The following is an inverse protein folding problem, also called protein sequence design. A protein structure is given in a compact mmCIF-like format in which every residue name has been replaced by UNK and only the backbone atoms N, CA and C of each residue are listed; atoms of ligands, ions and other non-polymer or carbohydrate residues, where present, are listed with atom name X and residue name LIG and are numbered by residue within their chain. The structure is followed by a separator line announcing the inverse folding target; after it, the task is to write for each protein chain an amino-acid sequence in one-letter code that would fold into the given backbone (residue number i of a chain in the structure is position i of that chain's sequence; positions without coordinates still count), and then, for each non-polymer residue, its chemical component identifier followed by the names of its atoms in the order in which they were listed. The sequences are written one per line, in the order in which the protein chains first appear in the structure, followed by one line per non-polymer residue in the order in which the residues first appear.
data_IF_191347043399
#
_entry.id   IF_191347043399
#
_cell.length_a   1.000
_cell.length_b   1.000
_cell.length_c   1.000
_cell.angle_alpha   90.00
_cell.angle_beta   90.00
_cell.angle_gamma   90.00
#
_symmetry.space_group_name_H-M   'P 1'
#
loop_
_entity.id
_entity.type
_entity.pdbx_description
1 polymer ?
#
# COMPACT_ATOMS: atom_id res chain seq x y z
N UNK A 1 -35.40 2.25 -5.85
CA UNK A 1 -35.02 1.39 -4.84
C UNK A 1 -34.33 0.85 -5.26
N UNK A 2 -33.20 0.79 -4.16
CA UNK A 2 -31.86 1.03 -4.05
C UNK A 2 -31.42 -0.53 -3.83
N UNK A 3 -30.63 -1.06 -5.42
CA UNK A 3 -30.46 -2.37 -5.35
C UNK A 3 -29.33 -3.09 -3.90
N UNK A 4 -29.97 -3.84 -3.21
CA UNK A 4 -29.04 -4.24 -2.15
C UNK A 4 -27.90 -5.15 -2.59
N UNK A 5 -26.49 -4.67 -2.65
CA UNK A 5 -25.51 -5.87 -3.37
C UNK A 5 -25.60 -6.44 -2.27
N UNK A 6 -25.39 -7.73 -2.22
CA UNK A 6 -25.37 -8.88 -1.04
C UNK A 6 -23.58 -8.85 -0.76
N UNK A 7 -23.83 -8.26 0.54
CA UNK A 7 -22.46 -8.36 0.62
C UNK A 7 -21.73 -9.81 1.16
N UNK A 8 -20.00 -9.72 0.34
CA UNK A 8 -19.49 -10.59 0.69
C UNK A 8 -19.02 -11.12 2.20
N UNK A 9 -19.41 -12.42 2.74
CA UNK A 9 -19.28 -12.74 3.69
C UNK A 9 -17.59 -12.92 4.21
N UNK A 10 -17.46 -11.95 5.26
CA UNK A 10 -15.97 -11.98 5.44
C UNK A 10 -15.59 -13.29 5.90
N UNK A 11 -14.15 -13.76 5.45
CA UNK A 11 -13.68 -14.88 6.16
C UNK A 11 -13.63 -15.42 7.18
N UNK A 12 -14.70 -14.84 8.31
CA UNK A 12 -14.45 -14.91 9.81
C UNK A 12 -15.68 -14.73 10.24
N UNK A 13 -16.70 -15.04 9.89
CA UNK A 13 -18.29 -14.91 9.98
C UNK A 13 -19.40 -13.70 10.35
N UNK A 14 -18.15 -12.38 9.89
CA UNK A 14 -18.90 -11.41 10.06
C UNK A 14 -20.02 -10.65 8.66
N UNK A 15 -21.08 -9.97 9.02
CA UNK A 15 -21.58 -9.51 7.58
C UNK A 15 -20.68 -7.95 7.74
N UNK A 16 -20.23 -7.96 6.04
CA UNK A 16 -20.10 -6.67 5.64
C UNK A 16 -20.89 -5.93 5.90
N UNK A 17 -21.40 -4.58 6.39
CA UNK A 17 -22.48 -3.33 5.90
C UNK A 17 -21.46 -2.01 5.41
N UNK A 18 -21.53 -2.08 4.28
CA UNK A 18 -20.87 -0.70 3.55
C UNK A 18 -22.06 0.29 3.93
N UNK A 19 -21.42 1.38 4.71
CA UNK A 19 -22.05 2.41 5.67
C UNK A 19 -22.17 3.38 4.35
N UNK A 20 -21.32 4.04 3.97
CA UNK A 20 -20.85 4.73 2.55
C UNK A 20 -19.71 4.72 1.57
N UNK A 21 -19.98 5.43 0.33
CA UNK A 21 -18.82 5.11 -0.52
C UNK A 21 -18.41 6.15 -0.20
N UNK A 22 -17.08 6.29 0.03
CA UNK A 22 -16.35 7.54 0.29
C UNK A 22 -15.58 8.02 -1.20
N UNK A 23 -15.08 7.12 -1.50
CA UNK A 23 -14.46 7.28 -3.45
C UNK A 23 -14.72 6.12 -4.40
N UNK A 24 -15.22 7.48 -5.69
CA UNK A 24 -15.75 6.42 -6.67
C UNK A 24 -14.87 6.29 -7.81
N UNK A 25 -14.34 5.20 -9.00
CA UNK A 25 -13.70 4.75 -9.62
C UNK A 25 -12.61 5.69 -10.08
N UNK A 26 -13.62 6.85 -10.71
CA UNK A 26 -12.87 8.18 -11.31
C UNK A 26 -12.07 9.09 -9.92
N UNK A 27 -12.57 9.02 -9.07
CA UNK A 27 -12.03 10.09 -7.67
C UNK A 27 -10.29 9.07 -7.76
N UNK A 28 -10.45 7.62 -7.47
CA UNK A 28 -9.01 6.83 -7.35
C UNK A 28 -8.23 6.80 -8.25
N UNK A 29 -8.99 6.92 -9.47
CA UNK A 29 -8.07 7.32 -10.69
C UNK A 29 -7.66 8.35 -10.56
N UNK A 30 -8.20 9.74 -10.38
CA UNK A 30 -7.41 11.12 -10.16
C UNK A 30 -6.82 10.57 -8.87
N UNK A 31 -6.94 10.11 -8.02
CA UNK A 31 -5.79 10.20 -6.80
C UNK A 31 -4.63 9.48 -7.43
N UNK A 32 -4.43 7.99 -7.95
CA UNK A 32 -3.74 7.68 -8.39
C UNK A 32 -2.93 8.09 -8.99
N UNK A 33 -3.60 9.31 -10.21
CA UNK A 33 -2.41 9.93 -11.29
C UNK A 33 -1.90 11.12 -10.45
N UNK A 34 -2.46 11.57 -9.54
CA UNK A 34 -1.69 12.70 -9.06
C UNK A 34 -0.64 12.18 -8.00
N UNK A 35 -1.00 11.03 -7.25
CA UNK A 35 0.43 10.93 -6.26
C UNK A 35 1.55 9.96 -7.53
N UNK A 36 1.32 9.69 -8.90
CA UNK A 36 2.02 8.95 -9.84
C UNK A 36 2.98 10.38 -10.44
N UNK A 37 2.70 11.63 -10.22
CA UNK A 37 3.37 12.89 -10.45
C UNK A 37 4.13 13.43 -9.49
N UNK A 38 3.21 13.47 -8.37
CA UNK A 38 4.38 13.84 -7.16
C UNK A 38 5.61 12.43 -6.44
N UNK A 39 5.63 11.68 -6.67
CA UNK A 39 6.43 10.69 -6.77
C UNK A 39 7.80 10.85 -7.62
N UNK A 40 7.47 10.86 -9.19
CA UNK A 40 8.19 11.50 -10.21
C UNK A 40 8.94 12.96 -9.81
N UNK A 41 8.42 13.32 -9.19
CA UNK A 41 8.44 14.94 -9.28
C UNK A 41 9.75 14.82 -8.00
N UNK A 42 9.36 14.04 -6.78
CA UNK A 42 10.07 14.68 -5.72
C UNK A 42 11.58 13.25 -5.48
N UNK A 43 11.51 12.52 -6.30
CA UNK A 43 12.64 11.32 -6.72
C UNK A 43 13.27 11.79 -8.09
N UNK A 44 12.42 13.06 -8.67
CA UNK A 44 13.52 13.45 -10.16
C UNK A 44 13.81 12.30 -11.10
N UNK A 45 12.26 11.49 -11.01
CA UNK A 45 12.43 10.53 -12.16
C UNK A 45 11.98 8.68 -11.53
N UNK A 46 12.06 7.83 -12.01
CA UNK A 46 11.89 6.74 -11.22
C UNK A 46 13.35 5.72 -11.38
N UNK A 47 14.36 5.77 -11.87
CA UNK A 47 15.37 4.79 -12.27
C UNK A 47 15.78 4.27 -10.55
N UNK A 48 15.83 4.69 -9.36
CA UNK A 48 15.48 4.26 -8.42
C UNK A 48 14.61 4.31 -7.29
N UNK A 49 13.18 4.21 -7.82
CA UNK A 49 12.48 3.81 -6.93
C UNK A 49 11.49 2.62 -7.54
N UNK A 50 11.46 1.70 -6.30
CA UNK A 50 10.34 0.61 -6.24
C UNK A 50 9.53 0.83 -5.56
N UNK A 51 8.26 0.29 -5.91
CA UNK A 51 7.11 0.31 -5.54
C UNK A 51 6.33 -1.12 -4.55
N UNK A 52 6.49 -1.21 -3.32
CA UNK A 52 6.37 -1.90 -2.13
C UNK A 52 4.65 -1.96 -2.21
N UNK A 53 3.88 -3.23 -2.21
CA UNK A 53 2.17 -3.00 -2.51
C UNK A 53 2.33 -3.50 -0.83
N UNK A 54 2.09 -3.47 0.44
CA UNK A 54 1.45 -4.01 1.82
C UNK A 54 0.43 -4.96 1.22
N UNK A 55 0.56 -5.72 1.81
CA UNK A 55 -1.06 -7.09 1.66
C UNK A 55 -2.21 -6.50 2.29
N UNK A 56 -3.12 -6.68 2.26
CA UNK A 56 -3.67 -7.13 1.10
C UNK A 56 -4.36 -6.21 0.06
N UNK A 57 -4.51 -4.69 0.15
CA UNK A 57 -5.31 -4.02 -0.44
C UNK A 57 -4.25 -2.64 -1.14
N UNK A 58 -3.21 -2.66 -0.38
CA UNK A 58 -2.20 -1.96 -1.32
C UNK A 58 -1.20 -2.86 -2.54
N UNK A 59 -1.60 -3.95 -2.31
CA UNK A 59 -1.12 -4.96 -3.53
C UNK A 59 -1.96 -3.91 -5.16
N UNK A 60 -3.19 -4.09 -4.80
CA UNK A 60 -4.38 -3.81 -5.73
C UNK A 60 -3.87 -2.16 -6.59
N UNK A 61 -3.45 -1.23 -5.35
CA UNK A 61 -3.29 0.72 -5.60
C UNK A 61 -1.60 0.45 -6.20
N UNK A 62 -0.97 -0.52 -5.81
CA UNK A 62 0.13 -0.96 -6.02
C UNK A 62 0.28 -1.11 -7.72
N UNK A 63 -0.05 -1.74 -8.65
CA UNK A 63 -0.18 -2.00 -9.44
C UNK A 63 -1.08 -0.65 -10.90
N UNK A 64 -1.96 -0.50 -9.85
CA UNK A 64 -2.36 1.08 -10.51
C UNK A 64 -1.16 1.92 -10.55
N UNK A 65 -0.76 2.27 -9.47
CA UNK A 65 0.36 3.63 -9.36
C UNK A 65 1.63 3.21 -10.44
N UNK A 66 1.61 1.77 -10.44
CA UNK A 66 3.04 1.31 -11.65
C UNK A 66 2.78 1.60 -12.77
N UNK A 67 1.48 1.50 -13.33
CA UNK A 67 0.79 1.37 -14.59
C UNK A 67 0.76 3.31 -14.78
N UNK A 68 0.19 4.16 -13.94
CA UNK A 68 0.34 5.47 -14.42
C UNK A 68 1.68 5.86 -14.65
N UNK A 69 2.70 5.45 -13.31
CA UNK A 69 3.94 5.96 -13.50
C UNK A 69 4.75 5.50 -14.94
N UNK A 70 4.42 4.18 -14.88
CA UNK A 70 4.71 4.07 -16.87
C UNK A 70 3.99 4.69 -17.79
N UNK A 71 2.74 5.67 -17.97
CA UNK A 71 2.35 6.24 -18.96
C UNK A 71 3.13 7.36 -19.07
N UNK A 72 3.12 8.39 -17.75
CA UNK A 72 4.01 9.54 -17.49
C UNK A 72 5.18 9.40 -17.83
N UNK A 73 6.39 8.53 -17.36
CA UNK A 73 7.58 8.79 -17.41
C UNK A 73 8.00 7.91 -18.37
N UNK A 74 7.40 7.02 -18.87
CA UNK A 74 8.03 5.82 -19.99
C UNK A 74 8.41 4.77 -19.48
N UNK A 75 8.66 4.78 -17.79
CA UNK A 75 9.61 3.33 -17.15
C UNK A 75 8.14 3.41 -15.84
N UNK A 76 8.27 1.35 -15.82
CA UNK A 76 7.67 0.82 -14.90
C UNK A 76 8.74 0.70 -13.93
N UNK A 77 8.28 1.02 -12.80
CA UNK A 77 9.46 1.00 -11.60
C UNK A 77 9.09 -0.78 -11.05
N UNK A 78 10.51 -1.38 -10.95
CA UNK A 78 9.66 -2.57 -10.23
C UNK A 78 8.99 -2.05 -9.05
N UNK A 79 8.40 -3.15 -9.03
CA UNK A 79 6.82 -3.65 -7.77
C UNK A 79 7.27 -5.14 -6.70
N UNK A 80 6.77 -4.81 -5.72
CA UNK A 80 6.94 -6.06 -4.97
C UNK A 80 5.57 -6.37 -4.11
N UNK A 81 5.70 -7.25 -2.98
CA UNK A 81 4.68 -7.06 -2.26
C UNK A 81 5.25 -7.71 -1.02
N UNK A 82 4.67 -6.87 0.22
CA UNK A 82 5.04 -7.61 1.84
C UNK A 82 3.97 -7.48 2.69
N UNK A 83 3.90 -8.49 3.13
CA UNK A 83 2.81 -9.42 4.08
C UNK A 83 3.15 -9.21 5.65
N UNK A 84 3.02 -7.77 6.21
CA UNK A 84 3.28 -7.56 7.61
C UNK A 84 2.57 -8.11 8.87
N UNK A 85 2.03 -9.25 8.40
CA UNK A 85 1.00 -9.67 9.63
C UNK A 85 1.92 -10.49 10.69
N UNK A 86 2.74 -11.06 10.28
CA UNK A 86 3.68 -11.42 11.27
C UNK A 86 4.88 -10.24 12.01
N UNK A 87 4.74 -9.04 11.66
CA UNK A 87 5.67 -8.05 12.18
C UNK A 87 4.87 -7.13 12.58
N UNK A 88 3.54 -7.36 12.95
CA UNK A 88 2.50 -6.38 14.20
C UNK A 88 2.65 -7.26 15.18
N UNK A 89 2.33 -5.87 15.97
CA UNK A 89 2.65 -6.00 17.97
C UNK A 89 1.04 -6.48 18.13
N UNK A 90 0.36 -5.91 17.08
CA UNK A 90 -1.40 -6.71 17.39
C UNK A 90 -1.64 -8.31 17.21
N UNK A 91 -0.52 -9.17 16.39
CA UNK A 91 -0.73 -10.21 16.27
C UNK A 91 -1.90 -11.16 16.52
N UNK A 92 -1.43 -10.98 18.15
CA UNK A 92 -2.69 -12.03 19.23
C UNK A 92 -4.15 -11.62 19.16
N UNK A 93 -4.76 -10.24 18.07
CA UNK A 93 -5.60 -9.93 18.60
C UNK A 93 -6.40 -10.18 17.05
N UNK A 94 -5.84 -10.43 16.11
CA UNK A 94 -6.32 -10.58 15.28
C UNK A 94 -5.77 -12.30 13.92
N UNK A 95 -6.65 -13.00 13.20
CA UNK A 95 -6.15 -13.84 12.86
C UNK A 95 -5.43 -14.18 11.81
N UNK A 96 -4.36 -14.74 11.48
CA UNK A 96 -3.47 -14.39 10.08
C UNK A 96 -3.92 -15.15 9.02
N UNK A 97 -3.87 -14.19 8.01
CA UNK A 97 -4.49 -14.97 7.15
C UNK A 97 -3.55 -15.31 6.13
N UNK A 98 -3.19 -17.01 5.89
CA UNK A 98 -2.31 -17.72 5.26
C UNK A 98 -1.72 -17.75 3.56
N UNK A 99 -2.45 -17.23 3.31
CA UNK A 99 -2.36 -17.02 1.48
C UNK A 99 -1.79 -15.64 1.36
N UNK A 100 -1.11 -14.17 2.33
CA UNK A 100 -0.71 -13.49 2.04
C UNK A 100 0.66 -13.65 1.65
N UNK A 101 1.24 -13.43 0.22
CA UNK A 101 2.89 -13.33 -0.14
C UNK A 101 3.25 -12.23 0.34
N UNK A 102 4.76 -12.21 0.99
CA UNK A 102 5.80 -11.73 0.71
C UNK A 102 6.63 -11.80 -0.55
N UNK A 103 6.88 -10.91 -1.49
CA UNK A 103 7.51 -11.60 -3.27
C UNK A 103 8.08 -9.97 -3.39
N UNK A 104 9.28 -10.01 -2.79
CA UNK A 104 10.54 -8.98 -2.95
C UNK A 104 11.70 -9.26 -3.35
N UNK A 105 12.03 -9.54 -4.62
CA UNK A 105 12.70 -10.18 -6.06
C UNK A 105 14.27 -9.15 -5.78
N UNK A 106 13.89 -8.25 -6.17
CA UNK A 106 14.83 -7.26 -5.92
C UNK A 106 15.77 -6.58 -4.79
N UNK A 107 16.84 -6.34 -4.90
CA UNK A 107 17.97 -6.04 -3.79
C UNK A 107 17.15 -4.05 -3.43
N UNK A 108 17.23 -4.12 -2.51
CA UNK A 108 16.57 -2.83 -2.13
C UNK A 108 17.66 -1.93 -1.92
N UNK A 109 18.77 -2.39 -1.65
CA UNK A 109 20.09 -1.34 -1.14
C UNK A 109 20.42 -0.49 -2.19
N UNK A 110 20.08 0.79 -1.77
CA UNK A 110 20.49 2.32 -2.10
C UNK A 110 18.94 2.82 -3.02
N UNK A 111 18.20 2.22 -3.15
CA UNK A 111 17.06 1.98 -3.41
C UNK A 111 15.63 3.16 -2.76
N UNK A 112 15.15 3.97 -3.41
CA UNK A 112 13.84 4.84 -2.44
C UNK A 112 12.79 3.80 -2.87
N UNK A 113 12.31 3.39 -1.79
CA UNK A 113 11.38 2.49 -1.87
C UNK A 113 9.76 3.15 -1.21
N UNK A 114 8.63 3.19 -2.30
CA UNK A 114 7.53 3.74 -1.56
C UNK A 114 6.60 2.54 -1.30
N UNK A 115 6.66 2.43 -0.03
CA UNK A 115 5.43 1.30 0.28
C UNK A 115 4.30 2.27 0.04
N UNK A 116 3.06 1.34 -0.65
CA UNK A 116 2.21 1.51 -0.52
C UNK A 116 1.41 0.89 -0.03
N UNK A 117 -0.07 1.75 0.01
CA UNK A 117 -1.28 1.05 0.90
C UNK A 117 -2.72 1.40 0.38
N UNK A 118 -3.50 0.98 1.07
CA UNK A 118 -5.32 1.28 0.67
C UNK A 118 -5.71 2.69 1.77
N UNK A 119 -5.25 2.31 3.04
CA UNK A 119 -5.72 3.08 3.93
C UNK A 119 -4.43 3.30 4.98
N UNK A 120 -4.42 4.07 5.39
CA UNK A 120 -3.79 4.84 6.51
C UNK A 120 -4.09 4.83 8.32
N UNK A 121 -4.03 4.47 9.21
CA UNK A 121 -4.81 4.65 10.30
C UNK A 121 -4.01 5.16 11.40
N UNK A 122 -3.59 4.03 12.17
CA UNK A 122 -2.73 4.13 13.32
C UNK A 122 -1.07 4.45 13.29
N UNK A 123 -0.60 4.05 12.24
CA UNK A 123 0.44 3.38 11.66
C UNK A 123 1.54 2.30 11.66
N UNK A 124 0.71 1.65 12.97
CA UNK A 124 1.40 0.37 13.09
C UNK A 124 1.71 -0.99 11.98
N UNK A 125 1.30 -0.79 11.03
CA UNK A 125 1.28 -1.40 9.88
C UNK A 125 2.48 -1.02 9.14
N UNK A 126 2.55 0.42 8.42
CA UNK A 126 3.65 0.81 8.05
C UNK A 126 5.36 0.43 9.24
N UNK A 127 4.84 0.54 10.19
CA UNK A 127 6.17 0.45 11.09
C UNK A 127 6.31 -1.01 10.80
N UNK A 128 5.53 -1.87 11.86
CA UNK A 128 5.78 -3.43 10.79
C UNK A 128 6.31 -3.54 9.35
N UNK A 129 5.88 -2.49 8.65
CA UNK A 129 6.81 -3.00 7.14
C UNK A 129 8.04 -2.40 7.31
N UNK A 130 8.16 -1.23 7.80
CA UNK A 130 9.88 -0.67 7.88
C UNK A 130 10.93 -1.64 8.74
N UNK A 131 9.79 -2.35 9.77
CA UNK A 131 11.25 -3.38 10.14
C UNK A 131 11.24 -4.50 8.98
N UNK A 132 10.31 -4.85 8.76
CA UNK A 132 10.25 -6.27 7.92
C UNK A 132 11.72 -6.03 6.50
N UNK A 133 11.34 -4.24 5.97
CA UNK A 133 12.45 -4.20 4.92
C UNK A 133 13.69 -4.06 5.00
N UNK A 134 14.16 -4.28 6.58
CA UNK A 134 15.06 -4.38 6.73
C UNK A 134 16.08 -5.86 6.26
N UNK A 135 15.32 -7.04 6.15
CA UNK A 135 15.59 -8.12 5.49
C UNK A 135 15.60 -7.92 4.21
N UNK A 136 15.17 -7.39 3.28
CA UNK A 136 15.62 -7.29 2.02
C UNK A 136 16.52 -6.40 1.27
N UNK A 137 17.36 -5.48 2.34
CA UNK A 137 18.18 -4.98 1.72
C UNK A 137 18.09 -3.61 2.76
N UNK A 138 19.20 -2.77 2.13
CA UNK A 138 19.33 -1.09 2.63
C UNK A 138 18.96 0.07 1.58
N UNK A 139 17.84 0.08 2.02
CA UNK A 139 17.14 1.23 1.17
C UNK A 139 17.60 2.60 1.67
N UNK A 140 17.82 3.48 0.58
CA UNK A 140 18.20 5.13 0.52
C UNK A 140 17.38 6.00 1.40
N UNK A 141 16.27 5.46 1.13
CA UNK A 141 14.79 6.61 1.54
C UNK A 141 13.36 5.52 1.87
N UNK A 142 12.36 5.49 2.67
CA UNK A 142 11.53 5.01 2.43
C UNK A 142 10.36 6.21 2.15
N UNK A 143 9.62 6.28 1.31
CA UNK A 143 8.21 7.10 1.60
C UNK A 143 7.20 6.46 1.41
N UNK A 144 5.87 6.65 1.53
CA UNK A 144 4.67 6.04 2.20
C UNK A 144 3.40 7.08 0.76
N UNK A 145 3.26 5.75 0.36
CA UNK A 145 1.63 6.38 -0.38
C UNK A 145 0.40 6.08 -0.31
N UNK A 146 -0.73 6.24 0.27
CA UNK A 146 -1.69 5.98 0.77
C UNK A 146 -2.94 6.41 0.06
N UNK A 147 -3.81 5.54 -0.23
CA UNK A 147 -5.00 5.90 -0.91
C UNK A 147 -6.09 7.03 -0.10
N UNK A 148 -6.56 6.68 1.43
CA UNK A 148 -6.96 7.11 2.43
C UNK A 148 -6.08 7.27 3.61
N UNK A 149 -5.93 8.65 3.76
CA UNK A 149 -5.68 8.96 5.44
C UNK A 149 -6.90 9.07 6.34
N UNK A 150 -6.69 7.88 7.08
CA UNK A 150 -7.38 8.06 8.01
C UNK A 150 -8.00 9.10 9.24
N UNK A 151 -6.74 9.29 9.22
CA UNK A 151 -6.09 9.86 10.95
C UNK A 151 -6.15 8.93 11.42
N UNK A 152 -5.97 9.78 13.35
CA UNK A 152 -5.91 8.92 14.52
C UNK A 152 -4.58 8.13 14.28
N UNK A 153 -3.45 8.61 14.11
CA UNK A 153 -2.33 8.38 14.55
C UNK A 153 -1.98 7.79 16.10
N UNK A 154 -1.37 6.81 16.06
CA UNK A 154 -0.84 6.51 16.99
C UNK A 154 1.00 6.41 17.18
N UNK A 155 1.11 6.83 15.66
CA UNK A 155 2.69 6.56 15.65
C UNK A 155 3.01 8.07 14.97
N UNK A 156 4.42 8.49 14.75
CA UNK A 156 4.76 9.51 14.06
C UNK A 156 5.08 9.47 12.60
N UNK A 157 3.75 9.07 11.63
CA UNK A 157 4.23 8.13 10.31
C UNK A 157 3.53 9.02 9.49
N UNK A 158 3.48 9.89 8.42
CA UNK A 158 2.74 10.84 7.19
C UNK A 158 3.38 10.10 5.91
N UNK A 159 1.94 10.24 5.07
CA UNK A 159 2.04 10.02 3.62
C UNK A 159 2.63 11.42 2.61
#
# INVERSE_FOLDING_TARGET
MAKRERGQTPPFGGVFVAHARILGAEDMARAVRRMAHEIIERNHGLSDVVLIGLQTGGVFVTEQLAEALAEIDGQRPATGTLDVALHRDDIGLRPVVPEAITDITMNLDGKTVVLVDDVLFTGRTIRAALDALGTFGRPQGVQLAVMVDRGHRELPIRP
#
